data_IF_608072328777
#
_entry.id   IF_608072328777
#
_cell.length_a   1.000
_cell.length_b   1.000
_cell.length_c   1.000
_cell.angle_alpha   90.00
_cell.angle_beta   90.00
_cell.angle_gamma   90.00
#
_symmetry.space_group_name_H-M   'P 1'
#
loop_
_entity.id
_entity.type
_entity.pdbx_description
1 polymer ?
#
# COMPACT_ATOMS: atom_id res chain seq x y z
N UNK A 1 5.03 -33.24 -67.50
CA UNK A 1 5.47 -31.90 -66.63
C UNK A 1 4.75 -32.05 -65.65
N UNK A 2 4.87 -32.19 -64.81
CA UNK A 2 3.66 -31.85 -63.41
C UNK A 2 4.26 -31.33 -62.57
N UNK A 3 3.61 -30.01 -62.27
CA UNK A 3 4.38 -28.80 -61.33
C UNK A 3 3.07 -29.23 -60.15
N UNK A 4 3.55 -29.59 -58.59
CA UNK A 4 3.19 -29.04 -57.88
C UNK A 4 3.50 -27.51 -57.45
N UNK A 5 1.64 -27.23 -56.77
CA UNK A 5 1.93 -25.84 -55.91
C UNK A 5 1.60 -26.15 -54.66
N UNK A 6 2.46 -25.52 -53.87
CA UNK A 6 3.04 -26.00 -52.98
C UNK A 6 2.39 -24.52 -51.74
N UNK A 7 1.06 -24.29 -51.17
CA UNK A 7 0.02 -23.73 -50.53
C UNK A 7 1.57 -23.39 -49.43
N UNK A 8 1.58 -21.95 -48.77
CA UNK A 8 2.43 -21.13 -48.16
C UNK A 8 1.14 -21.05 -46.86
N UNK A 9 0.93 -21.24 -45.57
CA UNK A 9 0.53 -21.82 -44.63
C UNK A 9 1.45 -20.07 -43.30
N UNK A 10 0.78 -19.01 -43.44
CA UNK A 10 0.68 -17.91 -42.89
C UNK A 10 0.24 -18.29 -41.09
N UNK A 11 1.06 -18.23 -40.11
CA UNK A 11 0.92 -18.07 -39.43
C UNK A 11 0.60 -17.27 -38.14
N UNK A 12 -0.22 -16.83 -37.98
CA UNK A 12 -0.82 -15.49 -37.23
C UNK A 12 -0.28 -15.52 -35.99
N UNK A 13 0.35 -14.67 -35.20
CA UNK A 13 0.72 -14.34 -33.81
C UNK A 13 0.03 -14.09 -33.16
N UNK A 14 -1.00 -14.23 -32.20
CA UNK A 14 -1.65 -13.10 -31.21
C UNK A 14 -0.67 -12.66 -30.15
N UNK A 15 -0.68 -10.94 -30.06
CA UNK A 15 -0.30 -10.61 -29.22
C UNK A 15 -1.17 -10.44 -27.96
N UNK A 16 -1.14 -11.47 -27.17
CA UNK A 16 -1.49 -11.16 -25.76
C UNK A 16 -1.00 -9.89 -25.00
N UNK A 17 -1.85 -8.92 -24.99
CA UNK A 17 -1.64 -8.00 -24.24
C UNK A 17 -1.86 -7.91 -22.90
N UNK A 18 -0.78 -8.21 -22.09
CA UNK A 18 -0.77 -8.55 -20.30
C UNK A 18 -1.20 -6.59 -19.58
N UNK A 19 -2.09 -6.90 -19.30
CA UNK A 19 -2.95 -5.26 -18.63
C UNK A 19 -1.47 -4.58 -17.86
N UNK A 20 -1.10 -3.74 -17.84
CA UNK A 20 -0.41 -2.87 -17.74
C UNK A 20 -0.55 -2.62 -16.20
N UNK A 21 0.07 -2.88 -15.04
CA UNK A 21 -0.11 -3.00 -13.49
C UNK A 21 -0.27 -1.37 -13.26
N UNK A 22 -1.19 -1.63 -11.92
CA UNK A 22 -1.65 0.11 -11.96
C UNK A 22 -0.70 0.87 -11.39
N UNK A 23 0.09 2.02 -11.60
CA UNK A 23 1.04 2.62 -11.28
C UNK A 23 0.46 3.69 -10.16
N UNK A 24 0.04 3.53 -9.25
CA UNK A 24 -0.74 3.94 -8.19
C UNK A 24 0.00 4.37 -6.46
N UNK A 25 0.14 5.29 -6.47
CA UNK A 25 0.45 5.75 -4.71
C UNK A 25 -1.15 5.62 -3.89
N UNK A 26 -2.12 5.48 -4.60
CA UNK A 26 -3.30 5.31 -3.65
C UNK A 26 -3.92 4.05 -3.48
N UNK A 27 -4.56 4.01 -2.19
CA UNK A 27 -5.06 2.83 -1.78
C UNK A 27 -6.15 2.32 -2.97
N UNK A 28 -7.03 1.13 -2.96
CA UNK A 28 -7.82 0.77 -3.59
C UNK A 28 -9.10 1.40 -2.36
N UNK A 29 -10.29 1.62 -3.55
CA UNK A 29 -11.38 1.94 -2.74
C UNK A 29 -12.27 1.26 -2.07
N UNK A 30 -11.80 -0.08 -2.09
CA UNK A 30 -12.40 -1.10 -1.05
C UNK A 30 -11.74 -1.66 0.24
N UNK A 31 -10.45 -0.75 0.43
CA UNK A 31 -9.89 -0.62 1.43
C UNK A 31 -10.40 0.55 2.26
N UNK A 32 -10.93 0.40 3.35
CA UNK A 32 -11.80 1.53 4.47
C UNK A 32 -11.30 1.67 5.49
N UNK A 33 -10.37 2.47 6.51
CA UNK A 33 -10.59 3.09 7.53
C UNK A 33 -11.65 2.80 8.37
N UNK A 34 -11.56 2.46 9.31
CA UNK A 34 -12.67 1.95 10.55
C UNK A 34 -13.34 1.19 10.35
N UNK A 35 -12.90 -0.05 8.92
CA UNK A 35 -14.24 -1.03 8.87
C UNK A 35 -13.38 -2.03 10.16
N UNK A 36 -14.25 -3.62 10.13
CA UNK A 36 -13.80 -4.48 10.79
C UNK A 36 -13.02 -5.69 10.61
N UNK A 37 -12.01 -6.22 11.18
CA UNK A 37 -11.51 -6.88 10.87
C UNK A 37 -11.91 -7.93 9.71
N UNK A 38 -13.41 -8.40 10.11
CA UNK A 38 -13.88 -9.56 9.29
C UNK A 38 -13.98 -9.12 7.79
N UNK A 39 -14.42 -7.78 7.88
CA UNK A 39 -14.77 -7.12 6.89
C UNK A 39 -13.90 -6.62 6.00
N UNK A 40 -12.29 -5.96 6.13
CA UNK A 40 -11.46 -6.04 5.85
C UNK A 40 -10.72 -7.16 5.51
N UNK A 41 -10.71 -8.75 5.81
CA UNK A 41 -10.12 -9.54 5.72
C UNK A 41 -11.16 -10.69 4.29
N UNK A 42 -12.14 -10.09 4.30
CA UNK A 42 -13.28 -10.25 2.52
C UNK A 42 -12.77 -9.21 1.87
N UNK A 43 -12.52 -8.43 2.35
CA UNK A 43 -12.10 -7.00 1.29
C UNK A 43 -10.79 -6.99 0.82
N UNK A 44 -9.47 -8.17 1.80
CA UNK A 44 -8.59 -8.29 1.03
C UNK A 44 -8.89 -9.57 0.22
N UNK A 45 -9.49 -10.75 0.20
CA UNK A 45 -9.22 -11.60 -0.75
C UNK A 45 -8.75 -11.42 -2.16
N UNK A 46 -9.44 -9.94 -2.84
CA UNK A 46 -8.77 -9.66 -4.19
C UNK A 46 -7.91 -8.97 -4.44
N UNK A 47 -7.19 -8.82 -3.25
CA UNK A 47 -6.24 -7.76 -3.26
C UNK A 47 -4.59 -8.94 -2.48
N UNK A 48 -4.69 -9.88 -2.06
CA UNK A 48 -3.87 -10.16 -0.94
C UNK A 48 -3.82 -11.77 -2.31
N UNK A 49 -2.34 -12.47 -2.17
CA UNK A 49 -2.08 -13.63 -2.73
C UNK A 49 -2.21 -14.51 -1.27
N UNK A 50 -2.02 -13.83 -0.45
CA UNK A 50 -1.96 -14.59 0.87
C UNK A 50 -2.20 -13.97 2.15
N UNK A 51 -3.28 -13.56 2.79
CA UNK A 51 -3.87 -12.89 4.08
C UNK A 51 -3.69 -13.75 5.40
N UNK A 52 -3.16 -13.58 6.72
CA UNK A 52 -2.78 -14.47 7.73
C UNK A 52 -3.08 -12.98 9.10
N UNK A 53 -3.98 -13.55 9.60
CA UNK A 53 -3.95 -12.51 10.82
C UNK A 53 -3.49 -12.60 12.35
N UNK A 54 -2.58 -11.92 12.83
CA UNK A 54 -2.34 -11.82 14.28
C UNK A 54 -2.28 -11.07 15.40
N UNK A 55 -2.21 -11.32 16.55
CA UNK A 55 -2.91 -10.64 17.58
C UNK A 55 -1.27 -9.81 17.66
N UNK A 56 -1.05 -8.30 17.70
CA UNK A 56 -0.23 -7.48 18.17
C UNK A 56 0.25 -7.95 19.71
N UNK A 57 1.28 -8.20 20.37
CA UNK A 57 0.92 -8.03 21.86
C UNK A 57 2.61 -7.80 22.40
N UNK A 58 3.26 -6.95 22.36
CA UNK A 58 2.34 -5.44 23.16
C UNK A 58 1.65 -4.94 22.25
N UNK A 59 0.63 -4.30 22.36
CA UNK A 59 0.06 -3.09 21.37
C UNK A 59 1.00 -2.12 21.38
N UNK A 60 1.15 -1.68 20.13
CA UNK A 60 1.87 -0.28 19.98
C UNK A 60 0.94 1.03 20.09
N UNK A 61 -0.32 1.04 19.43
CA UNK A 61 -1.12 1.90 19.14
C UNK A 61 -1.98 2.53 20.67
N UNK A 62 -1.67 3.61 20.66
CA UNK A 62 -2.78 4.24 21.72
C UNK A 62 -4.26 3.70 21.90
N UNK A 63 -4.36 3.64 23.03
CA UNK A 63 -5.80 3.77 23.80
C UNK A 63 -6.24 1.99 22.93
N UNK A 64 -5.56 1.12 23.07
CA UNK A 64 -5.92 -0.37 22.65
C UNK A 64 -6.99 -1.12 23.82
N UNK A 65 -8.49 -0.74 24.28
CA UNK A 65 -8.97 -1.40 25.00
C UNK A 65 -8.97 -2.99 25.18
N UNK A 66 -9.37 -3.45 24.13
CA UNK A 66 -9.20 -5.33 24.24
C UNK A 66 -7.82 -5.64 23.25
N UNK A 67 -7.92 -5.23 22.19
CA UNK A 67 -6.86 -5.74 21.29
C UNK A 67 -6.40 -5.51 20.18
N UNK A 68 -5.13 -5.65 20.12
CA UNK A 68 -4.49 -4.86 18.49
C UNK A 68 -4.50 -5.95 17.69
N UNK A 69 -4.58 -6.42 16.28
CA UNK A 69 -4.23 -7.41 15.55
C UNK A 69 -3.65 -6.71 14.44
N UNK A 70 -3.18 -7.63 13.64
CA UNK A 70 -2.93 -7.24 12.38
C UNK A 70 -2.68 -8.23 11.07
N UNK A 71 -3.04 -8.34 10.03
CA UNK A 71 -3.45 -8.70 8.79
C UNK A 71 -2.19 -8.92 8.21
N UNK A 72 -1.31 -9.48 7.86
CA UNK A 72 -0.06 -9.64 6.97
C UNK A 72 -0.86 -9.96 5.65
N UNK A 73 -0.54 -9.15 4.40
CA UNK A 73 -1.04 -8.81 3.23
C UNK A 73 0.45 -9.52 2.46
N UNK A 74 0.62 -10.83 1.46
CA UNK A 74 1.49 -11.31 0.59
C UNK A 74 0.80 -10.31 -0.92
N UNK A 75 1.62 -9.90 -1.70
CA UNK A 75 1.26 -9.68 -2.95
C UNK A 75 -0.21 -8.49 -3.19
N UNK A 76 0.31 -7.53 -2.01
CA UNK A 76 -0.60 -6.42 -2.65
C UNK A 76 -0.22 -5.90 -3.25
N UNK A 77 -0.96 -5.26 -4.69
CA UNK A 77 -0.75 -4.74 -5.62
C UNK A 77 -0.30 -3.03 -5.32
N UNK A 78 0.71 -2.55 -5.43
CA UNK A 78 1.15 -1.28 -5.11
C UNK A 78 2.42 -0.67 -6.18
N UNK A 79 2.10 0.65 -6.50
CA UNK A 79 3.45 0.71 -7.66
C UNK A 79 3.70 -0.19 -8.66
N UNK A 80 2.73 -1.01 -9.43
CA UNK A 80 2.98 -1.65 -10.25
C UNK A 80 3.54 -3.36 -10.29
N UNK A 81 3.86 -3.22 -8.71
CA UNK A 81 4.08 -4.94 -8.02
C UNK A 81 3.56 -5.36 -7.17
N UNK A 82 4.11 -6.28 -7.09
CA UNK A 82 3.35 -7.09 -5.23
C UNK A 82 4.10 -6.93 -4.28
N UNK A 83 3.56 -6.46 -3.37
CA UNK A 83 4.08 -6.00 -1.69
C UNK A 83 3.61 -6.05 -1.04
N UNK A 84 4.46 -6.41 0.09
CA UNK A 84 3.94 -7.04 1.72
C UNK A 84 3.44 -5.56 2.32
N UNK A 85 1.91 -6.18 2.50
CA UNK A 85 1.01 -4.95 3.37
C UNK A 85 0.98 -5.19 4.50
N UNK A 86 0.50 -4.50 5.60
CA UNK A 86 0.56 -4.82 6.96
C UNK A 86 -0.68 -3.90 6.95
N UNK A 87 -1.81 -4.43 7.37
CA UNK A 87 -3.14 -3.72 8.23
C UNK A 87 -3.50 -4.26 9.29
N UNK A 88 -3.54 -2.73 10.21
CA UNK A 88 -3.29 -2.55 11.67
C UNK A 88 -4.28 -2.23 12.33
N UNK A 89 -4.84 -3.22 12.96
CA UNK A 89 -6.42 -2.82 13.55
C UNK A 89 -6.45 -3.21 15.11
N UNK A 90 -7.13 -1.49 15.78
CA UNK A 90 -7.27 -1.32 17.29
C UNK A 90 -8.62 -1.57 17.42
N UNK A 91 -9.07 -2.57 18.39
CA UNK A 91 -10.13 -2.92 19.29
C UNK A 91 -11.35 -3.00 17.81
N UNK A 92 -11.09 -4.03 16.43
CA UNK A 92 -11.87 -3.92 15.45
C UNK A 92 -12.24 -3.31 15.01
N UNK A 93 -11.59 -2.27 14.65
CA UNK A 93 -11.38 -1.31 13.36
C UNK A 93 -9.94 -1.06 12.89
N UNK A 94 -10.03 -0.85 11.31
CA UNK A 94 -9.02 -0.97 10.91
C UNK A 94 -8.23 0.59 10.75
N UNK A 95 -7.03 1.08 11.55
CA UNK A 95 -6.16 2.30 11.88
C UNK A 95 -5.05 2.57 11.06
N UNK A 96 -4.34 1.66 10.97
CA UNK A 96 -2.89 1.77 10.19
C UNK A 96 -2.70 1.01 8.62
N UNK A 97 -2.29 1.36 8.18
CA UNK A 97 -1.55 0.42 7.12
C UNK A 97 0.03 0.86 6.45
N UNK A 98 0.86 0.12 6.64
CA UNK A 98 2.19 0.20 6.13
C UNK A 98 2.06 -0.70 4.91
N UNK A 99 3.11 -0.35 3.66
CA UNK A 99 3.28 -0.93 2.48
C UNK A 99 4.50 -1.23 2.44
N UNK A 100 5.40 -1.97 2.72
CA UNK A 100 6.57 -2.52 2.22
C UNK A 100 7.29 -1.95 0.73
N UNK A 101 8.38 -1.56 0.63
CA UNK A 101 8.96 -1.13 -0.82
C UNK A 101 10.30 -1.52 -0.64
N UNK A 102 11.19 -1.56 -1.94
CA UNK A 102 12.48 -1.30 -2.05
C UNK A 102 12.73 -0.13 -2.01
N UNK A 103 14.31 -0.15 -1.11
CA UNK A 103 14.97 0.96 -1.44
C UNK A 103 15.04 1.72 -2.79
N UNK A 104 15.40 1.03 -3.54
CA UNK A 104 15.26 1.50 -5.21
C UNK A 104 14.13 1.85 -5.91
N UNK A 105 13.34 1.93 -4.95
CA UNK A 105 11.68 2.21 -5.36
C UNK A 105 11.46 3.80 -5.00
N UNK A 106 12.36 4.74 -4.13
CA UNK A 106 12.40 5.50 -3.31
C UNK A 106 12.28 6.76 -4.55
N UNK A 107 12.84 7.56 -5.03
CA UNK A 107 12.90 8.24 -6.00
C UNK A 107 11.08 8.65 -6.64
N UNK A 108 11.01 7.52 -7.43
CA UNK A 108 10.07 6.87 -8.07
C UNK A 108 8.59 7.24 -7.40
N UNK A 109 8.47 6.39 -6.01
CA UNK A 109 7.60 6.66 -4.98
C UNK A 109 7.57 7.99 -4.83
N UNK A 110 8.53 8.75 -4.29
CA UNK A 110 8.48 9.60 -3.85
C UNK A 110 7.82 10.89 -5.00
N UNK A 111 8.16 10.67 -6.28
CA UNK A 111 7.76 11.52 -7.09
C UNK A 111 5.96 11.62 -7.49
N UNK A 112 5.72 10.31 -7.58
CA UNK A 112 4.22 9.93 -7.47
C UNK A 112 3.44 10.36 -6.51
N UNK A 113 4.13 10.20 -5.01
CA UNK A 113 3.35 10.46 -3.92
C UNK A 113 2.96 12.42 -4.05
N UNK A 114 4.39 13.26 -4.51
CA UNK A 114 4.18 14.26 -4.21
C UNK A 114 3.24 15.04 -5.81
N UNK A 115 3.07 14.14 -6.66
CA UNK A 115 2.12 14.44 -7.95
C UNK A 115 0.84 14.00 -7.23
N UNK A 116 0.61 13.34 -6.21
CA UNK A 116 -0.92 12.96 -5.89
C UNK A 116 -1.22 13.91 -4.97
N UNK A 117 -0.30 13.98 -4.00
CA UNK A 117 -0.37 14.48 -2.45
C UNK A 117 0.09 15.85 -2.23
N UNK A 118 0.73 16.55 -3.57
CA UNK A 118 1.20 17.79 -3.21
C UNK A 118 2.54 17.70 -3.30
N UNK A 119 3.06 19.21 -3.85
CA UNK A 119 4.66 19.03 -4.18
C UNK A 119 5.66 19.33 -3.10
N UNK A 120 4.85 19.46 -1.89
CA UNK A 120 5.75 20.18 -0.50
C UNK A 120 5.55 19.87 0.23
N UNK A 121 5.59 18.31 0.66
CA UNK A 121 5.28 17.17 1.69
C UNK A 121 6.50 17.51 2.87
N UNK A 122 5.75 17.42 3.99
CA UNK A 122 6.56 17.81 5.25
C UNK A 122 7.57 16.99 5.73
N UNK A 123 8.77 17.34 5.64
CA UNK A 123 10.27 16.64 5.72
C UNK A 123 10.28 16.54 7.69
N UNK A 124 10.24 15.69 8.13
CA UNK A 124 10.38 15.17 9.32
C UNK A 124 10.82 13.64 10.05
N UNK A 125 11.55 13.70 11.12
CA UNK A 125 11.43 12.05 11.92
C UNK A 125 12.74 10.87 10.77
N UNK A 126 12.73 11.20 9.30
CA UNK A 126 13.22 10.52 8.68
C UNK A 126 11.98 9.57 7.33
N UNK A 127 11.12 10.93 7.09
CA UNK A 127 9.72 10.45 7.03
C UNK A 127 9.45 11.99 5.95
N UNK A 128 8.97 11.72 4.90
CA UNK A 128 8.30 12.86 4.44
C UNK A 128 6.82 12.85 4.26
N UNK A 129 6.27 13.75 4.72
CA UNK A 129 4.58 13.57 5.41
C UNK A 129 3.41 14.40 3.95
N UNK A 130 2.63 13.70 4.27
CA UNK A 130 1.01 14.29 3.24
C UNK A 130 0.02 14.36 4.41
N UNK A 131 -0.06 14.98 5.45
CA UNK A 131 -0.88 14.83 6.63
C UNK A 131 -2.95 14.93 6.26
N UNK A 132 -2.57 15.85 4.93
CA UNK A 132 -4.41 16.39 4.62
C UNK A 132 -4.51 15.19 3.73
N UNK A 133 -3.47 14.27 3.08
CA UNK A 133 -4.38 12.68 2.61
C UNK A 133 -3.62 11.99 3.75
N UNK A 134 -3.21 12.01 4.93
CA UNK A 134 -2.75 10.81 5.67
C UNK A 134 -2.48 9.88 5.06
N UNK A 135 -1.04 9.96 5.01
CA UNK A 135 0.03 9.27 4.33
C UNK A 135 1.47 9.55 4.41
N UNK A 136 2.23 8.63 4.04
CA UNK A 136 3.47 9.22 4.18
C UNK A 136 4.79 8.46 4.14
N UNK A 137 5.88 8.75 3.17
CA UNK A 137 7.24 7.85 2.96
C UNK A 137 7.83 8.09 4.44
N UNK A 138 8.40 6.66 4.14
CA UNK A 138 9.21 6.63 5.45
C UNK A 138 10.55 5.50 4.81
N UNK A 139 11.90 6.31 5.56
CA UNK A 139 12.94 6.06 4.51
C UNK A 139 13.84 4.50 5.39
N UNK A 140 13.49 4.46 6.26
CA UNK A 140 14.41 3.15 6.68
C UNK A 140 13.08 2.54 8.29
N UNK A 141 12.82 1.30 7.81
CA UNK A 141 12.86 0.63 6.19
C UNK A 141 11.62 1.02 5.69
N UNK A 142 12.30 1.34 4.05
CA UNK A 142 11.05 1.90 2.89
C UNK A 142 9.97 1.06 3.36
N UNK A 143 8.64 2.58 3.41
CA UNK A 143 7.62 1.89 3.63
C UNK A 143 6.40 3.30 3.37
N UNK A 144 5.81 3.15 2.68
CA UNK A 144 4.14 3.99 2.91
C UNK A 144 3.21 3.57 3.79
N UNK A 145 3.42 4.80 4.65
CA UNK A 145 2.11 5.00 5.70
C UNK A 145 0.90 5.69 5.21
N UNK A 146 -0.59 4.74 5.40
CA UNK A 146 -1.59 5.45 5.36
C UNK A 146 -1.61 5.34 6.93
N UNK A 147 -2.78 6.56 7.35
CA UNK A 147 -3.65 6.29 8.87
C UNK A 147 -4.86 6.68 8.32
N UNK A 148 -5.71 6.30 9.90
CA UNK A 148 -7.18 6.50 10.09
C UNK A 148 -7.23 8.11 10.39
N UNK A 149 -8.40 8.60 9.98
CA UNK A 149 -8.24 9.99 10.88
C UNK A 149 -8.69 9.60 12.25
N UNK A 150 -8.92 9.16 12.71
CA UNK A 150 -8.83 8.55 14.45
C UNK A 150 -7.36 8.34 14.85
N UNK A 151 -6.67 8.41 13.75
CA UNK A 151 -4.97 8.72 14.32
C UNK A 151 -4.50 10.23 13.96
N UNK A 152 -4.94 10.96 12.79
CA UNK A 152 -4.83 11.84 12.54
C UNK A 152 -4.05 12.98 13.67
N UNK A 153 -4.81 13.05 14.81
CA UNK A 153 -4.17 14.12 15.78
C UNK A 153 -3.02 13.63 16.43
N UNK A 154 -2.60 12.25 16.39
CA UNK A 154 -1.29 11.59 16.58
C UNK A 154 -0.15 11.62 15.91
N UNK A 155 -0.59 11.18 15.19
CA UNK A 155 0.39 11.58 13.56
C UNK A 155 1.07 12.83 13.43
N UNK A 156 -0.14 13.93 13.20
CA UNK A 156 0.37 15.14 12.98
C UNK A 156 1.06 15.44 14.63
N UNK A 157 0.89 15.54 15.35
CA UNK A 157 1.94 16.27 16.59
C UNK A 157 3.20 15.26 16.61
N UNK A 158 3.52 14.22 16.37
CA UNK A 158 4.25 13.74 15.70
C UNK A 158 5.70 13.79 14.81
N UNK A 159 4.97 14.52 13.80
CA UNK A 159 5.61 15.28 12.41
C UNK A 159 5.69 16.55 12.73
N UNK A 160 4.46 17.36 13.71
CA UNK A 160 5.16 18.50 14.56
C UNK A 160 6.26 18.64 14.91
N UNK A 161 6.30 17.77 15.85
CA UNK A 161 7.86 18.09 16.89
C UNK A 161 9.18 17.34 16.20
N UNK A 162 8.79 16.64 15.42
CA UNK A 162 9.98 16.20 14.77
C UNK A 162 10.66 17.21 13.63
N UNK A 163 9.32 18.22 13.03
CA UNK A 163 10.58 19.19 12.42
C UNK A 163 10.71 20.06 12.81
N UNK A 164 10.44 20.29 14.49
CA UNK A 164 10.66 21.33 15.49
C UNK A 164 12.55 21.15 15.75
N UNK A 165 12.37 19.88 15.42
CA UNK A 165 14.36 19.92 15.63
C UNK A 165 15.72 19.40 14.81
#
# INVERSE_FOLDING_TARGET
MHRFAMPCLAVAAALVSTPAAAQSVTLPDTIVFGTSHDALAEGLEAHCTEARSRVIDPPFLPGVEAEQLQIDCDGFAFMGEPRFAEFVIRDDSLEMIWILVDEDDEDRIIAAMREAYGEQGIEAGGMIAFPEHRTAWRFEPPEILFYSEALAPLMEAAIAADSSE
#
